data_IF_650133393974
#
_entry.id   IF_650133393974
#
_cell.length_a   1.000
_cell.length_b   1.000
_cell.length_c   1.000
_cell.angle_alpha   90.00
_cell.angle_beta   90.00
_cell.angle_gamma   90.00
#
_symmetry.space_group_name_H-M   'P 1'
#
loop_
_entity.id
_entity.type
_entity.pdbx_description
1 polymer ?
#
# COMPACT_ATOMS: atom_id res chain seq x y z
N UNK A 1 12.70 -5.85 2.74
CA UNK A 1 11.77 -6.67 1.54
C UNK A 1 12.38 -7.60 0.66
N UNK A 2 13.98 -7.72 0.34
CA UNK A 2 14.17 -8.90 0.06
C UNK A 2 14.38 -10.21 0.57
N UNK A 3 13.67 -10.43 1.99
CA UNK A 3 13.55 -11.80 2.30
C UNK A 3 12.11 -11.78 2.12
N UNK A 4 10.87 -11.30 1.42
CA UNK A 4 9.96 -11.79 1.05
C UNK A 4 9.90 -11.78 -0.36
N UNK A 5 11.06 -11.85 -1.42
CA UNK A 5 10.55 -11.76 -2.65
C UNK A 5 10.39 -10.42 -3.61
N UNK A 6 10.13 -9.35 -2.48
CA UNK A 6 9.69 -8.01 -3.15
C UNK A 6 10.87 -7.52 -3.73
N UNK A 7 10.55 -7.04 -4.83
CA UNK A 7 11.05 -5.49 -5.78
C UNK A 7 11.75 -4.48 -4.83
N UNK A 8 12.92 -4.48 -4.99
CA UNK A 8 13.15 -2.87 -3.94
C UNK A 8 12.56 -1.40 -4.29
N UNK A 9 12.51 -1.86 -5.60
CA UNK A 9 11.33 -0.63 -6.05
C UNK A 9 10.08 -0.28 -6.20
N UNK A 10 9.06 -1.12 -5.25
CA UNK A 10 8.40 -1.36 -4.37
C UNK A 10 8.07 -1.32 -3.82
N UNK A 11 7.75 -0.17 -2.81
CA UNK A 11 7.76 0.04 -1.24
C UNK A 11 6.44 0.05 -0.74
N UNK A 12 6.47 -0.41 0.43
CA UNK A 12 5.34 -1.26 1.00
C UNK A 12 5.19 -0.12 2.65
N UNK A 13 4.23 0.34 2.22
CA UNK A 13 3.87 0.94 3.97
C UNK A 13 2.88 0.10 4.65
N UNK A 14 3.55 -0.15 5.67
CA UNK A 14 3.08 -1.00 7.11
C UNK A 14 1.84 -0.54 7.29
N UNK A 15 0.86 -1.14 8.09
CA UNK A 15 -0.48 -1.13 8.74
C UNK A 15 -0.26 0.07 10.03
N UNK A 16 0.76 0.21 10.38
CA UNK A 16 1.64 0.90 11.53
C UNK A 16 2.39 1.96 11.16
N UNK A 17 2.46 2.10 9.45
CA UNK A 17 3.17 3.32 8.94
C UNK A 17 2.26 4.50 8.52
N UNK A 18 0.93 4.57 9.05
CA UNK A 18 -0.30 5.33 8.60
C UNK A 18 -0.23 6.02 10.26
N UNK A 19 -0.15 7.52 9.69
CA UNK A 19 -0.40 8.45 10.85
C UNK A 19 -2.27 8.79 10.84
N UNK A 20 -2.03 9.08 12.39
CA UNK A 20 -3.90 9.22 12.92
C UNK A 20 -4.82 10.09 11.89
N UNK A 21 -5.32 9.96 11.16
CA UNK A 21 -6.05 10.80 10.15
C UNK A 21 -7.43 10.61 9.98
N UNK A 22 -8.92 11.38 9.43
CA UNK A 22 -10.08 11.03 8.62
C UNK A 22 -9.81 9.80 7.63
N UNK A 23 -9.22 9.89 7.07
CA UNK A 23 -8.98 9.05 5.78
C UNK A 23 -7.85 7.58 6.33
N UNK A 24 -7.42 7.29 7.48
CA UNK A 24 -6.85 6.25 7.98
C UNK A 24 -7.60 5.84 9.66
N UNK A 25 -8.47 6.35 9.79
CA UNK A 25 -9.63 5.89 10.84
C UNK A 25 -9.90 4.27 10.13
N UNK A 26 -9.24 3.39 11.21
CA UNK A 26 -9.91 2.01 11.21
C UNK A 26 -9.07 1.37 10.06
N UNK A 27 -8.61 2.16 8.94
CA UNK A 27 -7.13 1.30 8.20
C UNK A 27 -6.36 0.30 8.96
N UNK A 28 -6.21 -0.76 8.54
CA UNK A 28 -5.28 -1.65 9.04
C UNK A 28 -4.58 -2.24 8.63
N UNK A 29 -4.41 -2.02 7.10
CA UNK A 29 -3.67 -2.50 6.02
C UNK A 29 -2.28 -2.22 5.58
N UNK A 30 -1.78 -3.56 4.76
CA UNK A 30 -0.37 -2.59 3.89
C UNK A 30 -0.78 -2.00 2.89
N UNK A 31 -0.03 -1.38 2.12
CA UNK A 31 -0.27 -0.67 0.67
C UNK A 31 0.68 -1.02 0.01
N UNK A 32 0.87 -0.77 -1.22
CA UNK A 32 2.41 -0.73 -2.51
C UNK A 32 2.20 0.59 -2.96
N UNK A 33 3.16 1.36 -3.28
CA UNK A 33 3.75 2.32 -3.81
C UNK A 33 4.25 2.01 -5.31
N UNK A 34 4.79 1.87 -5.85
CA UNK A 34 5.27 1.27 -7.24
C UNK A 34 6.31 2.63 -7.50
N UNK A 35 7.37 2.74 -7.50
CA UNK A 35 8.24 3.67 -7.69
C UNK A 35 7.81 5.23 -7.17
N UNK A 36 7.45 5.11 -5.78
CA UNK A 36 7.05 6.07 -4.95
C UNK A 36 7.85 7.47 -4.97
N UNK A 37 7.80 8.75 -5.44
CA UNK A 37 8.21 9.75 -4.99
C UNK A 37 8.31 10.10 -3.37
N UNK A 38 9.27 10.18 -2.77
CA UNK A 38 9.35 10.65 -1.11
C UNK A 38 8.63 12.86 -1.41
N UNK A 39 7.41 12.65 -0.39
CA UNK A 39 7.30 14.35 -0.30
C UNK A 39 8.09 15.07 1.00
N UNK A 40 8.43 16.05 0.93
CA UNK A 40 8.97 16.47 1.91
C UNK A 40 7.61 17.77 2.74
N UNK A 41 7.16 18.04 3.36
CA UNK A 41 6.02 18.86 3.99
C UNK A 41 7.21 20.11 4.08
N UNK A 42 6.43 21.43 3.92
CA UNK A 42 7.16 22.69 4.24
C UNK A 42 6.43 22.90 5.53
N UNK A 43 8.12 23.72 6.11
CA UNK A 43 7.85 23.63 7.40
C UNK A 43 8.88 25.04 7.62
N UNK A 44 8.53 26.39 8.14
CA UNK A 44 6.84 26.29 8.24
C UNK A 44 5.63 26.08 7.16
N UNK A 45 4.92 25.90 7.68
CA UNK A 45 3.53 25.56 6.52
C UNK A 45 3.29 27.19 5.97
N UNK A 46 2.88 27.03 4.65
CA UNK A 46 2.13 28.21 4.24
C UNK A 46 1.55 28.57 5.10
N UNK A 47 0.89 30.41 5.49
CA UNK A 47 0.26 30.54 6.17
C UNK A 47 -1.48 30.15 6.39
N UNK A 48 -1.89 29.71 7.40
CA UNK A 48 -3.17 29.27 7.23
C UNK A 48 -3.52 27.72 6.68
N UNK A 49 -2.19 27.04 6.25
CA UNK A 49 -2.19 26.04 5.92
C UNK A 49 -1.71 24.25 7.06
N UNK A 50 -2.67 23.64 7.09
CA UNK A 50 -2.38 22.57 8.32
C UNK A 50 -1.96 21.92 7.31
N UNK A 51 -0.59 20.86 7.44
CA UNK A 51 0.33 20.05 6.50
C UNK A 51 0.44 18.51 7.54
N UNK A 52 -0.21 17.86 7.18
CA UNK A 52 -0.29 16.55 7.95
C UNK A 52 0.73 15.00 6.90
N UNK A 53 1.62 14.45 7.42
CA UNK A 53 2.02 13.22 7.01
C UNK A 53 0.84 12.15 7.05
N UNK A 54 0.66 12.10 5.44
CA UNK A 54 -0.58 10.63 5.94
C UNK A 54 0.38 9.50 6.01
N UNK A 55 0.87 8.58 5.29
CA UNK A 55 1.71 7.55 5.20
C UNK A 55 3.42 7.62 5.03
N UNK A 56 3.97 6.54 6.06
CA UNK A 56 5.02 6.77 5.82
C UNK A 56 6.32 5.56 5.86
N UNK A 57 7.07 4.90 5.22
CA UNK A 57 7.71 3.92 4.98
C UNK A 57 8.63 3.31 6.50
N UNK A 58 9.15 2.35 6.12
CA UNK A 58 10.19 1.66 7.78
C UNK A 58 10.89 2.75 7.47
N UNK A 59 11.86 2.74 8.54
CA UNK A 59 12.81 3.31 8.88
C UNK A 59 14.05 2.09 8.14
N UNK A 60 14.00 1.57 7.82
CA UNK A 60 14.87 0.42 6.80
C UNK A 60 14.69 1.01 5.01
N UNK A 61 13.62 1.80 5.15
CA UNK A 61 13.60 2.46 3.68
C UNK A 61 15.18 3.58 3.23
N UNK A 62 14.79 3.63 1.76
CA UNK A 62 15.78 4.77 1.89
C UNK A 62 15.26 5.40 0.76
N UNK A 63 15.33 6.80 0.24
CA UNK A 63 14.73 7.16 -1.00
C UNK A 63 16.44 7.54 -2.20
N UNK A 64 16.52 6.64 -3.05
CA UNK A 64 17.64 6.63 -3.46
C UNK A 64 17.60 7.70 -4.99
N UNK A 65 18.44 8.99 -5.06
CA UNK A 65 18.47 9.78 -5.58
C UNK A 65 19.15 9.56 -7.13
N UNK A 66 19.88 8.43 -7.17
CA UNK A 66 20.35 8.13 -8.29
C UNK A 66 19.52 6.61 -9.41
N UNK A 67 18.30 6.15 -8.97
CA UNK A 67 17.88 5.19 -9.30
C UNK A 67 17.62 4.71 -10.88
N UNK A 68 17.53 6.00 -11.74
CA UNK A 68 17.49 5.63 -13.42
C UNK A 68 19.23 5.15 -13.29
N UNK A 69 20.23 5.46 -12.86
CA UNK A 69 21.16 5.28 -13.06
C UNK A 69 21.47 4.34 -12.58
N UNK A 70 21.15 3.54 -11.52
CA UNK A 70 21.48 1.93 -10.60
C UNK A 70 20.36 1.14 -10.67
N UNK A 71 19.21 1.65 -10.99
CA UNK A 71 18.07 0.25 -11.15
C UNK A 71 18.36 -0.29 -12.53
N UNK A 72 19.06 0.71 -13.07
CA UNK A 72 18.98 -0.95 -14.79
C UNK A 72 20.91 -1.79 -14.52
N UNK A 73 21.46 -1.48 -13.36
CA UNK A 73 22.01 -2.38 -12.84
C UNK A 73 21.80 -3.79 -12.17
N UNK A 74 21.00 -3.44 -11.68
CA UNK A 74 20.38 -4.56 -10.45
C UNK A 74 21.44 -4.37 -9.07
N UNK A 75 22.25 -3.37 -8.85
CA UNK A 75 22.73 -2.85 -7.67
C UNK A 75 22.19 -1.65 -7.10
N UNK A 76 21.22 -1.37 -6.64
CA UNK A 76 20.36 -0.71 -5.62
C UNK A 76 20.83 -0.63 -4.38
N UNK A 77 21.74 0.24 -4.16
CA UNK A 77 22.04 -0.29 -2.24
C UNK A 77 21.71 1.43 -1.98
N UNK A 78 21.73 1.39 -0.66
CA UNK A 78 21.86 2.43 0.14
C UNK A 78 23.15 3.74 -0.12
N UNK A 79 23.09 4.78 0.02
CA UNK A 79 24.79 5.04 -0.43
C UNK A 79 24.29 6.57 0.21
N UNK A 80 25.39 6.97 0.57
CA UNK A 80 25.37 8.78 1.79
C UNK A 80 24.56 9.80 0.77
N UNK A 81 24.38 9.57 -0.49
CA UNK A 81 23.58 10.58 -1.25
C UNK A 81 22.21 10.35 -0.74
N UNK A 82 21.34 9.00 -0.73
CA UNK A 82 20.35 8.66 -0.61
C UNK A 82 20.05 8.91 1.02
N UNK A 83 18.26 9.59 1.15
CA UNK A 83 17.56 10.07 2.06
C UNK A 83 17.42 9.04 3.23
N UNK A 84 17.51 8.54 4.33
CA UNK A 84 17.02 7.47 5.21
C UNK A 84 16.02 7.34 5.40
N UNK A 85 15.19 6.58 5.58
CA UNK A 85 13.75 6.52 6.37
C UNK A 85 13.58 6.78 7.43
N UNK A 86 12.29 7.21 8.03
CA UNK A 86 11.16 7.03 7.46
C UNK A 86 10.94 8.29 6.63
N UNK A 87 10.30 7.59 5.37
CA UNK A 87 10.23 9.00 4.53
C UNK A 87 8.40 8.68 4.37
N UNK A 88 7.94 9.90 3.93
CA UNK A 88 6.45 10.04 3.59
C UNK A 88 6.49 10.24 1.98
N UNK A 89 5.71 9.15 1.64
CA UNK A 89 4.74 8.80 0.68
C UNK A 89 3.03 9.44 0.27
N UNK A 90 2.54 9.71 1.46
CA UNK A 90 1.56 10.46 1.44
C UNK A 90 1.12 11.62 2.17
N UNK A 91 0.43 12.37 2.07
CA UNK A 91 0.31 13.72 2.99
C UNK A 91 -1.04 14.46 2.28
N UNK A 92 -1.80 15.42 3.41
CA UNK A 92 -2.32 15.76 3.31
C UNK A 92 -2.48 17.35 3.85
N UNK A 93 -3.26 17.86 3.31
CA UNK A 93 -3.17 20.00 2.96
C UNK A 93 -4.79 20.03 3.59
N UNK A 94 -5.02 21.00 4.60
CA UNK A 94 -6.16 21.42 5.03
C UNK A 94 -6.05 23.07 4.90
N UNK A 95 -7.10 23.93 4.48
CA UNK A 95 -6.94 25.12 5.03
C UNK A 95 -8.47 25.63 4.92
N UNK A 96 -8.47 26.15 6.01
CA UNK A 96 -9.98 26.60 6.35
C UNK A 96 -10.56 27.85 6.00
N UNK A 97 -11.53 28.21 5.33
CA UNK A 97 -11.99 29.55 4.00
C UNK A 97 -12.72 30.03 5.36
N UNK A 98 -12.37 31.86 5.86
CA UNK A 98 -13.37 32.16 6.69
C UNK A 98 -12.37 32.94 7.28
N UNK A 99 -12.65 34.22 8.51
CA UNK A 99 -12.44 34.78 9.29
C UNK A 99 -12.75 33.66 10.80
N UNK A 100 -12.00 33.73 11.59
CA UNK A 100 -11.81 33.26 13.06
C UNK A 100 -13.35 34.12 13.09
N UNK A 101 -13.98 33.47 14.10
CA UNK A 101 -15.55 33.93 14.86
C UNK A 101 -15.10 34.58 15.86
N UNK A 102 -15.53 35.78 15.59
CA UNK A 102 -14.86 37.05 16.45
C UNK A 102 -14.76 36.64 18.00
N UNK A 103 -13.86 37.07 19.33
CA UNK A 103 -14.10 37.22 20.00
C UNK A 103 -15.44 37.04 20.97
N UNK A 104 -15.95 36.31 22.03
CA UNK A 104 -17.69 36.44 22.06
C UNK A 104 -18.55 36.14 21.28
N UNK A 105 -18.68 35.49 19.98
CA UNK A 105 -19.46 35.18 19.15
C UNK A 105 -20.45 33.79 19.92
N UNK A 106 -21.63 33.66 20.10
CA UNK A 106 -22.24 32.72 20.49
C UNK A 106 -21.50 30.70 19.67
N UNK A 107 -21.95 30.16 20.63
CA UNK A 107 -20.92 28.87 19.68
C UNK A 107 -22.13 28.55 18.45
N UNK A 108 -21.61 28.44 17.24
CA UNK A 108 -22.38 28.33 16.07
C UNK A 108 -22.54 26.93 16.13
N UNK A 109 -24.04 26.58 15.88
CA UNK A 109 -24.48 25.30 16.34
C UNK A 109 -23.66 24.46 15.20
N UNK A 110 -23.49 22.53 16.03
CA UNK A 110 -22.40 22.18 15.29
C UNK A 110 -22.72 21.35 13.30
N UNK A 111 -23.91 21.63 13.30
CA UNK A 111 -24.15 21.78 11.88
C UNK A 111 -23.47 22.20 10.47
N UNK A 112 -22.45 23.18 10.49
CA UNK A 112 -21.73 23.77 9.80
C UNK A 112 -20.22 24.11 10.00
N UNK A 113 -19.83 23.01 9.49
CA UNK A 113 -18.64 22.85 9.68
C UNK A 113 -17.67 24.41 8.45
N UNK A 114 -16.97 25.21 8.68
CA UNK A 114 -16.19 26.45 8.16
C UNK A 114 -15.72 25.72 6.27
N UNK A 115 -16.48 26.54 5.57
CA UNK A 115 -15.81 25.78 4.37
C UNK A 115 -14.61 25.66 4.34
N UNK A 116 -13.76 24.54 3.97
CA UNK A 116 -12.41 23.98 3.57
C UNK A 116 -11.95 23.62 2.70
N UNK A 117 -10.36 23.69 2.25
CA UNK A 117 -10.05 23.57 1.05
C UNK A 117 -9.60 22.14 1.55
N UNK A 118 -9.81 21.15 0.96
CA UNK A 118 -8.62 19.84 1.17
C UNK A 118 -7.79 19.63 -0.09
N UNK A 119 -6.69 18.91 0.19
CA UNK A 119 -5.72 18.55 -0.69
C UNK A 119 -5.03 17.08 -0.21
N UNK A 120 -4.80 16.04 -0.69
CA UNK A 120 -4.29 15.16 -0.68
C UNK A 120 -3.15 14.68 -1.75
N UNK A 121 -1.70 14.46 -1.35
CA UNK A 121 -0.81 14.09 -2.23
C UNK A 121 -0.06 12.78 -2.33
N UNK A 122 0.24 12.14 -3.33
CA UNK A 122 0.74 10.83 -3.13
C UNK A 122 1.99 10.98 -3.81
N UNK A 123 2.81 10.41 -3.69
CA UNK A 123 4.13 10.46 -4.28
C UNK A 123 4.32 9.08 -5.68
N UNK A 124 2.60 8.52 -5.89
CA UNK A 124 2.80 7.50 -6.60
C UNK A 124 1.49 7.75 -6.70
N UNK A 125 1.16 7.41 -8.12
CA UNK A 125 -0.16 7.30 -8.83
C UNK A 125 -0.65 5.52 -9.15
N UNK A 126 0.68 4.97 -8.95
CA UNK A 126 -0.20 3.39 -9.96
C UNK A 126 -0.75 2.54 -8.45
N UNK A 127 -0.33 3.29 -7.03
CA UNK A 127 -1.37 2.49 -6.16
C UNK A 127 -2.66 2.21 -6.72
N UNK A 128 -3.33 3.37 -7.25
CA UNK A 128 -4.95 3.82 -7.69
C UNK A 128 -4.63 3.08 -9.34
N UNK A 129 -4.19 2.40 -9.59
CA UNK A 129 -4.70 1.59 -10.99
C UNK A 129 -5.13 0.50 -11.13
N UNK A 130 -5.54 0.00 -12.05
CA UNK A 130 -6.32 -1.40 -11.79
C UNK A 130 -5.65 -2.40 -11.66
N UNK A 131 -4.34 -2.05 -11.80
CA UNK A 131 -3.50 -3.24 -11.22
C UNK A 131 -3.42 -3.48 -9.89
N UNK A 132 -3.12 -2.56 -8.99
CA UNK A 132 -3.11 -2.42 -7.39
C UNK A 132 -4.67 -2.33 -6.65
N UNK A 133 -5.41 -1.56 -7.39
CA UNK A 133 -6.87 -0.94 -6.83
C UNK A 133 -7.74 -2.42 -6.39
N UNK A 134 -7.81 -3.33 -7.17
CA UNK A 134 -8.57 -4.54 -6.75
C UNK A 134 -7.97 -5.34 -6.03
N UNK A 135 -6.83 -5.98 -5.95
CA UNK A 135 -5.90 -7.00 -5.82
C UNK A 135 -5.56 -6.29 -4.31
N UNK A 136 -5.14 -5.22 -4.02
CA UNK A 136 -4.91 -4.75 -2.62
C UNK A 136 -5.74 -4.03 -2.16
N UNK A 137 -5.42 -3.09 -0.85
CA UNK A 137 -5.73 -2.65 0.27
C UNK A 137 -5.76 -1.33 -0.14
N UNK A 138 -5.15 -0.99 -1.48
CA UNK A 138 -4.74 0.50 -2.07
C UNK A 138 -6.45 1.36 -2.33
N UNK A 139 -7.00 0.62 -3.32
CA UNK A 139 -8.65 0.53 -3.36
C UNK A 139 -9.49 1.69 -2.76
N UNK A 140 -8.87 0.45 -1.25
CA UNK A 140 -9.70 0.90 -0.12
C UNK A 140 -9.59 2.29 0.57
N UNK A 141 -7.73 2.30 0.92
CA UNK A 141 -7.10 3.53 0.95
C UNK A 141 -7.79 5.20 0.23
N UNK A 142 -7.55 4.98 -1.21
CA UNK A 142 -8.24 5.77 -2.04
C UNK A 142 -9.74 5.79 -1.72
N UNK A 143 -10.39 5.19 -1.89
CA UNK A 143 -11.67 5.62 -1.73
C UNK A 143 -11.85 6.33 -0.14
N UNK A 144 -10.93 5.86 0.91
CA UNK A 144 -11.04 6.88 2.05
C UNK A 144 -10.96 8.17 1.88
N UNK A 145 -9.64 8.52 0.59
CA UNK A 145 -9.38 9.61 0.05
C UNK A 145 -10.35 10.43 -0.56
N UNK A 146 -10.95 9.76 -1.17
CA UNK A 146 -12.02 10.43 -2.01
C UNK A 146 -13.07 10.70 -1.60
N UNK A 147 -14.04 10.19 -0.43
CA UNK A 147 -15.00 10.05 0.81
C UNK A 147 -14.43 11.36 1.55
N UNK A 148 -13.08 11.61 1.81
CA UNK A 148 -12.50 12.67 2.96
C UNK A 148 -12.86 14.10 1.93
N UNK A 149 -11.92 13.64 0.62
CA UNK A 149 -11.99 15.28 -0.24
C UNK A 149 -13.43 15.71 -0.09
N UNK A 150 -14.44 14.55 -0.47
CA UNK A 150 -16.12 15.15 -0.95
C UNK A 150 -16.60 15.26 0.64
N UNK A 151 -16.08 15.24 1.40
CA UNK A 151 -16.59 16.03 3.33
C UNK A 151 -17.61 14.77 3.48
N UNK A 152 -17.26 13.60 2.93
CA UNK A 152 -18.48 12.69 3.37
C UNK A 152 -17.41 11.24 4.71
N UNK A 153 -17.18 12.19 5.19
CA UNK A 153 -16.06 11.31 6.77
C UNK A 153 -16.95 10.18 7.56
N UNK A 154 -18.13 10.32 7.35
CA UNK A 154 -18.98 9.31 8.40
C UNK A 154 -18.97 8.23 7.29
N UNK A 155 -18.35 8.48 5.94
CA UNK A 155 -18.47 7.16 4.51
C UNK A 155 -17.10 6.18 4.96
N UNK A 156 -15.90 6.97 5.75
CA UNK A 156 -14.83 6.59 5.88
C UNK A 156 -14.95 5.71 6.67
N UNK A 157 -15.69 5.83 7.60
CA UNK A 157 -15.49 4.72 9.20
C UNK A 157 -16.54 3.45 9.18
N UNK A 158 -17.29 3.79 7.79
CA UNK A 158 -17.70 2.41 7.40
C UNK A 158 -16.90 1.65 6.19
N UNK A 159 -15.86 0.93 6.76
CA UNK A 159 -14.80 -0.05 5.97
C UNK A 159 -15.75 -0.93 5.05
N UNK A 160 -15.74 -0.43 3.66
CA UNK A 160 -16.49 -1.88 2.95
C UNK A 160 -15.69 -3.18 3.74
N UNK A 161 -16.44 -3.61 4.17
CA UNK A 161 -15.68 -5.21 4.45
C UNK A 161 -15.54 -5.94 3.64
N UNK A 162 -13.67 -5.40 3.55
CA UNK A 162 -12.90 -5.89 2.66
C UNK A 162 -12.86 -7.21 2.96
N UNK A 163 -12.95 -7.95 1.55
CA UNK A 163 -12.53 -9.12 0.93
C UNK A 163 -11.29 -9.42 0.53
N UNK A 164 -10.56 -8.52 1.61
CA UNK A 164 -9.11 -8.76 1.20
C UNK A 164 -8.98 -10.06 0.28
N UNK A 165 -8.65 -10.73 -0.83
CA UNK A 165 -8.37 -11.44 -1.22
C UNK A 165 -7.17 -12.24 -0.47
N UNK A 166 -8.03 -13.19 0.04
CA UNK A 166 -6.76 -14.13 0.99
C UNK A 166 -5.74 -14.98 -0.11
N UNK A 167 -4.59 -14.19 0.23
CA UNK A 167 -3.48 -14.54 -0.83
C UNK A 167 -3.26 -15.80 0.27
N UNK A 168 -3.43 -16.86 -0.59
CA UNK A 168 -2.50 -18.14 0.11
C UNK A 168 -1.14 -18.12 -0.15
N UNK A 169 -0.27 -17.34 0.89
CA UNK A 169 1.12 -17.64 0.79
C UNK A 169 1.36 -18.97 1.30
N UNK A 170 1.59 -19.87 0.16
CA UNK A 170 2.61 -20.83 0.30
C UNK A 170 3.65 -20.98 0.85
N UNK A 171 4.38 -21.54 2.05
CA UNK A 171 5.29 -21.84 2.58
C UNK A 171 6.44 -22.66 1.59
N UNK A 172 7.74 -22.37 1.53
CA UNK A 172 8.18 -22.56 0.55
C UNK A 172 8.50 -24.19 0.27
N UNK A 173 8.43 -25.02 1.72
CA UNK A 173 7.98 -26.62 1.93
C UNK A 173 6.22 -26.71 1.31
N UNK A 174 5.57 -26.22 1.45
CA UNK A 174 4.51 -26.53 0.44
C UNK A 174 4.29 -26.26 -0.83
N UNK A 175 5.04 -25.10 -1.57
CA UNK A 175 5.28 -24.91 -2.49
C UNK A 175 6.44 -26.01 -3.28
N UNK A 176 6.81 -26.61 -2.68
CA UNK A 176 8.12 -27.80 -2.80
C UNK A 176 7.17 -29.01 -3.21
N UNK A 177 6.12 -29.16 -1.99
CA UNK A 177 5.83 -30.27 -1.89
C UNK A 177 4.20 -30.27 -2.86
N UNK A 178 3.61 -29.46 -3.46
CA UNK A 178 2.71 -29.30 -4.49
C UNK A 178 3.77 -29.44 -5.72
N UNK A 179 4.69 -28.95 -5.75
CA UNK A 179 5.29 -29.08 -7.32
C UNK A 179 5.90 -31.09 -7.13
N UNK A 180 6.49 -31.38 -6.47
CA UNK A 180 6.87 -32.91 -6.55
C UNK A 180 5.79 -33.45 -6.15
N UNK A 181 4.65 -33.37 -5.94
CA UNK A 181 4.07 -34.31 -6.22
C UNK A 181 3.05 -34.36 -7.37
N UNK A 182 2.67 -32.79 -8.10
CA UNK A 182 2.21 -32.52 -9.16
C UNK A 182 3.35 -33.20 -10.70
N UNK A 183 4.48 -32.84 -10.38
CA UNK A 183 5.37 -32.77 -11.56
C UNK A 183 5.81 -34.60 -11.25
N UNK A 184 6.21 -34.85 -10.48
CA UNK A 184 7.07 -36.70 -10.18
C UNK A 184 5.75 -37.48 -9.76
N UNK A 185 5.42 -37.26 -8.46
CA UNK A 185 4.10 -38.39 -8.22
C UNK A 185 3.03 -38.83 -9.30
N UNK A 186 2.71 -37.72 -9.63
CA UNK A 186 0.87 -38.34 -10.48
C UNK A 186 1.58 -38.75 -11.96
N UNK A 187 2.50 -38.38 -12.96
CA UNK A 187 2.98 -38.91 -13.66
C UNK A 187 3.97 -40.49 -13.60
N UNK A 188 4.36 -40.54 -12.46
CA UNK A 188 5.08 -41.85 -12.18
C UNK A 188 4.21 -43.20 -11.71
N UNK A 189 3.18 -42.50 -11.05
CA UNK A 189 2.24 -43.32 -10.80
C UNK A 189 0.94 -43.89 -11.91
N UNK A 190 0.74 -43.26 -12.92
CA UNK A 190 0.44 -43.14 -14.47
C UNK A 190 1.12 -44.33 -15.15
N UNK A 191 2.35 -43.64 -15.18
CA UNK A 191 3.24 -44.65 -15.84
C UNK A 191 3.45 -46.34 -15.35
N UNK A 192 3.24 -46.48 -13.49
CA UNK A 192 3.49 -47.66 -12.93
C UNK A 192 2.42 -48.41 -13.09
N UNK A 193 1.00 -48.05 -13.31
CA UNK A 193 -0.17 -48.24 -13.34
C UNK A 193 -0.50 -48.97 -14.91
N UNK A 194 -0.03 -48.56 -15.93
CA UNK A 194 -0.19 -48.65 -17.47
C UNK A 194 1.18 -49.88 -17.46
N UNK A 195 2.33 -49.65 -16.80
CA UNK A 195 2.96 -50.66 -16.76
C UNK A 195 3.10 -51.48 -16.32
N UNK A 196 1.68 -52.09 -14.55
CA UNK A 196 1.52 -53.12 -13.94
C UNK A 196 0.45 -53.75 -15.29
N UNK A 197 -0.73 -53.03 -15.94
CA UNK A 197 -1.43 -53.61 -16.68
C UNK A 197 -0.88 -53.80 -17.90
N UNK A 198 -0.37 -53.41 -18.56
CA UNK A 198 0.33 -53.85 -20.02
C UNK A 198 1.22 -55.08 -19.99
N UNK A 199 2.16 -55.43 -19.00
CA UNK A 199 2.86 -56.33 -18.34
C UNK A 199 1.41 -57.95 -18.22
N UNK A 200 0.86 -57.16 -17.32
CA UNK A 200 -0.44 -58.39 -16.94
C UNK A 200 -1.53 -58.67 -18.48
N UNK A 201 -1.33 -57.89 -19.29
CA UNK A 201 -2.04 -58.42 -20.97
C UNK A 201 -1.37 -58.89 -21.51
N UNK A 202 0.20 -58.86 -21.54
CA UNK A 202 1.10 -59.69 -22.31
C UNK A 202 1.39 -61.08 -21.64
N UNK A 203 0.68 -61.39 -20.32
CA UNK A 203 0.46 -62.74 -20.10
C UNK A 203 -0.43 -63.50 -19.81
N UNK A 204 -1.67 -63.04 -20.80
CA UNK A 204 -2.68 -63.61 -21.48
C UNK A 204 -2.46 -63.60 -22.86
#
# INVERSE_FOLDING_TARGET
>A
SALFGGKPDIPMVPADGYESHAITKGFRYQTFYPLATSLTLASPAPGGVELEALARTTPLSWGEVSYETEAPTGKLKMDPKDKQGPLTLAAVATKKLGEPPAPGSPPTEPSKSQPETRLAVFGDSDFASNAYFGGTSDGELFLNVVNWLAGQEDLVAIGAKSRAPVLVTLSQRQASFIWIVSILVAPATILLVGTVLWVRRRKL
#
